data_IF_957647557198
#
_entry.id   IF_957647557198
#
_cell.length_a   1.000
_cell.length_b   1.000
_cell.length_c   1.000
_cell.angle_alpha   90.00
_cell.angle_beta   90.00
_cell.angle_gamma   90.00
#
_symmetry.space_group_name_H-M   'P 1'
#
loop_
_entity.id
_entity.type
_entity.pdbx_description
1 polymer ?
#
# COMPACT_ATOMS: atom_id res chain seq x y z
N UNK A 1 21.47 -1.43 -16.06
CA UNK A 1 20.92 0.32 -17.00
C UNK A 1 22.46 0.62 -17.34
N UNK A 2 21.86 1.12 -18.80
CA UNK A 2 23.14 1.62 -19.54
C UNK A 2 23.38 2.90 -18.95
N UNK A 3 24.61 3.67 -18.05
CA UNK A 3 24.30 4.94 -17.39
C UNK A 3 24.44 6.24 -18.43
N UNK A 4 25.08 5.36 -19.57
CA UNK A 4 25.46 6.33 -20.80
C UNK A 4 24.09 6.56 -21.47
N UNK A 5 22.65 5.24 -21.79
CA UNK A 5 22.12 6.31 -22.63
C UNK A 5 21.05 7.09 -21.73
N UNK A 6 20.98 6.00 -20.56
CA UNK A 6 20.39 7.65 -19.72
C UNK A 6 20.62 9.29 -19.83
N UNK A 7 22.21 9.43 -19.64
CA UNK A 7 23.25 10.42 -20.05
C UNK A 7 22.81 11.30 -20.94
N UNK A 8 22.44 10.36 -22.27
CA UNK A 8 22.07 10.99 -23.43
C UNK A 8 20.88 11.55 -23.48
N UNK A 9 19.91 10.80 -22.81
CA UNK A 9 18.41 11.06 -22.65
C UNK A 9 18.67 12.58 -21.65
N UNK A 10 18.86 12.37 -21.29
CA UNK A 10 18.92 13.86 -20.08
C UNK A 10 19.61 15.42 -20.74
N UNK A 11 20.38 15.03 -21.12
CA UNK A 11 21.15 15.42 -21.81
C UNK A 11 20.53 16.38 -23.62
N UNK A 12 19.87 15.74 -24.63
CA UNK A 12 18.84 15.66 -24.92
C UNK A 12 17.19 16.55 -24.64
N UNK A 13 16.84 15.93 -23.43
CA UNK A 13 15.95 16.51 -22.79
C UNK A 13 15.89 18.23 -22.49
N UNK A 14 17.07 18.21 -22.24
CA UNK A 14 17.58 19.59 -21.11
C UNK A 14 17.85 20.41 -22.38
N UNK A 15 18.47 20.01 -23.71
CA UNK A 15 18.45 21.03 -24.93
C UNK A 15 17.05 21.12 -25.26
N UNK A 16 16.11 20.15 -25.82
CA UNK A 16 14.69 20.70 -25.90
C UNK A 16 13.87 21.87 -25.00
N UNK A 17 14.35 21.59 -24.40
CA UNK A 17 13.60 22.49 -23.11
C UNK A 17 14.55 24.04 -22.86
N UNK A 18 15.30 23.98 -23.84
CA UNK A 18 16.47 25.25 -23.97
C UNK A 18 17.26 25.83 -22.49
N UNK A 19 17.27 24.82 -21.76
CA UNK A 19 18.37 24.86 -20.26
C UNK A 19 19.59 24.86 -20.38
N UNK A 20 20.31 25.10 -19.96
CA UNK A 20 21.98 25.09 -19.72
C UNK A 20 22.20 23.78 -18.76
N UNK A 21 22.86 23.39 -18.59
CA UNK A 21 23.09 22.92 -17.74
C UNK A 21 23.22 23.23 -15.96
N UNK A 22 23.55 24.25 -15.70
CA UNK A 22 23.58 24.83 -14.71
C UNK A 22 22.48 25.52 -14.33
N UNK A 23 21.15 25.84 -15.55
CA UNK A 23 20.08 25.94 -15.11
C UNK A 23 18.64 24.66 -14.22
N UNK A 24 19.32 23.87 -15.65
CA UNK A 24 18.74 22.58 -14.79
C UNK A 24 19.11 22.08 -13.40
N UNK A 25 20.80 22.35 -13.04
CA UNK A 25 20.61 22.54 -11.39
C UNK A 25 20.45 22.87 -10.95
N UNK A 26 19.66 24.26 -11.13
CA UNK A 26 19.27 25.20 -9.78
C UNK A 26 17.55 25.14 -9.89
N UNK A 27 17.50 24.70 -10.80
CA UNK A 27 15.57 23.78 -11.20
C UNK A 27 15.40 22.71 -10.02
N UNK A 28 16.34 21.50 -10.02
CA UNK A 28 16.98 20.13 -9.08
C UNK A 28 17.00 20.63 -8.09
N UNK A 29 17.88 21.94 -7.04
CA UNK A 29 18.45 22.32 -5.97
C UNK A 29 19.78 21.23 -5.99
N UNK A 30 20.47 20.83 -7.35
CA UNK A 30 22.04 20.38 -6.88
C UNK A 30 23.36 21.26 -7.63
N UNK A 31 24.05 20.63 -7.87
CA UNK A 31 25.18 21.04 -8.25
C UNK A 31 25.41 20.88 -9.67
N UNK A 32 25.91 22.09 -11.15
CA UNK A 32 25.89 21.57 -12.24
C UNK A 32 26.81 20.62 -12.78
N UNK A 33 27.82 20.22 -11.65
CA UNK A 33 28.49 19.08 -11.80
C UNK A 33 27.82 17.97 -11.98
N UNK A 34 26.70 17.58 -10.76
CA UNK A 34 26.26 16.45 -10.31
C UNK A 34 24.99 16.36 -12.07
N UNK A 35 24.67 17.37 -12.61
CA UNK A 35 23.81 16.88 -14.04
C UNK A 35 25.00 16.68 -15.00
N UNK A 36 26.49 17.26 -14.91
CA UNK A 36 27.06 17.14 -16.12
C UNK A 36 27.94 15.96 -15.76
N UNK A 37 27.91 14.79 -14.73
CA UNK A 37 28.24 13.83 -14.64
C UNK A 37 27.08 12.63 -15.04
N UNK A 38 25.85 12.85 -15.06
CA UNK A 38 24.72 12.16 -15.70
C UNK A 38 24.70 12.15 -16.82
N UNK A 39 24.57 13.53 -17.23
CA UNK A 39 24.89 13.47 -19.12
C UNK A 39 26.09 12.97 -19.49
N UNK A 40 27.36 12.80 -18.95
CA UNK A 40 28.19 11.82 -19.12
C UNK A 40 28.48 10.08 -19.04
N UNK A 41 27.36 10.16 -18.33
CA UNK A 41 26.91 8.41 -18.21
C UNK A 41 27.84 8.00 -16.91
N UNK A 42 28.81 9.04 -15.95
CA UNK A 42 29.75 8.43 -15.56
C UNK A 42 28.56 8.48 -13.46
N UNK A 43 27.86 8.62 -13.76
CA UNK A 43 26.40 8.65 -12.55
C UNK A 43 25.32 8.55 -13.35
N UNK A 44 24.22 7.73 -12.23
CA UNK A 44 22.79 8.42 -12.77
C UNK A 44 22.16 9.13 -11.98
N UNK A 45 21.28 10.29 -11.78
CA UNK A 45 20.48 10.74 -10.98
C UNK A 45 19.41 9.51 -10.28
N UNK A 46 18.86 9.65 -8.63
CA UNK A 46 17.97 8.70 -8.33
C UNK A 46 16.86 8.77 -8.61
N UNK A 47 15.72 8.21 -8.16
CA UNK A 47 14.24 8.19 -8.77
C UNK A 47 13.77 9.52 -8.92
N UNK A 48 13.84 9.48 -7.39
CA UNK A 48 13.12 11.10 -6.84
C UNK A 48 13.49 12.19 -8.15
N UNK A 49 14.97 12.05 -7.98
CA UNK A 49 15.59 13.46 -9.29
C UNK A 49 15.08 12.76 -11.06
N UNK A 50 14.80 11.67 -11.14
CA UNK A 50 14.50 11.72 -12.31
C UNK A 50 13.03 11.43 -12.64
N UNK A 51 11.80 11.67 -11.68
CA UNK A 51 10.82 12.19 -11.35
C UNK A 51 10.49 13.83 -11.91
N UNK A 52 11.57 14.21 -10.91
CA UNK A 52 11.65 15.91 -11.18
C UNK A 52 12.18 16.03 -12.45
N UNK A 53 13.26 15.37 -13.02
CA UNK A 53 13.77 15.94 -14.49
C UNK A 53 12.26 15.95 -15.57
N UNK A 54 12.04 14.64 -15.03
CA UNK A 54 10.60 14.76 -16.50
C UNK A 54 9.67 15.66 -16.21
N UNK A 55 9.39 16.22 -15.53
CA UNK A 55 8.41 17.15 -14.53
C UNK A 55 9.16 18.30 -15.29
N UNK A 56 10.41 19.15 -14.86
CA UNK A 56 10.97 20.20 -15.52
C UNK A 56 11.08 20.23 -17.26
N UNK A 57 11.75 18.90 -17.57
CA UNK A 57 11.70 19.26 -18.67
C UNK A 57 10.60 18.89 -20.15
N UNK A 58 9.54 18.13 -18.95
CA UNK A 58 7.97 18.12 -19.86
C UNK A 58 7.96 16.77 -20.71
N UNK A 59 8.68 15.70 -20.26
CA UNK A 59 8.91 14.55 -20.70
C UNK A 59 8.19 13.40 -19.64
N UNK A 60 7.79 12.67 -20.41
CA UNK A 60 6.95 10.95 -19.88
C UNK A 60 8.57 10.70 -18.70
N UNK A 61 7.95 10.39 -17.82
CA UNK A 61 9.06 9.54 -16.81
C UNK A 61 9.81 8.03 -17.54
N UNK A 62 9.10 7.36 -18.92
CA UNK A 62 9.60 6.54 -19.71
C UNK A 62 10.55 6.97 -20.71
N UNK A 63 10.61 8.53 -20.90
CA UNK A 63 11.27 8.74 -21.52
C UNK A 63 13.15 8.49 -21.41
N UNK A 64 13.28 8.33 -20.27
CA UNK A 64 14.88 8.08 -19.98
C UNK A 64 15.07 6.75 -19.31
N UNK A 65 14.10 5.77 -19.84
CA UNK A 65 14.11 4.30 -19.89
C UNK A 65 15.00 3.58 -20.87
N UNK A 66 15.21 2.96 -21.59
CA UNK A 66 16.77 2.29 -22.05
C UNK A 66 16.04 1.71 -23.59
N UNK A 67 14.86 1.19 -23.75
CA UNK A 67 14.07 0.11 -24.35
C UNK A 67 13.15 0.84 -25.73
N UNK A 68 12.94 2.25 -25.56
CA UNK A 68 12.36 3.23 -27.29
C UNK A 68 13.73 3.47 -28.10
N UNK A 69 13.46 2.44 -29.22
CA UNK A 69 14.28 2.98 -30.25
C UNK A 69 13.28 2.98 -30.92
N UNK A 70 12.93 4.86 -31.29
CA UNK A 70 11.77 5.12 -32.33
C UNK A 70 12.40 4.52 -33.53
N UNK A 71 11.83 4.05 -34.33
CA UNK A 71 11.74 3.71 -36.23
C UNK A 71 11.02 5.02 -35.91
N UNK A 72 11.96 5.78 -36.76
CA UNK A 72 11.75 6.88 -37.91
C UNK A 72 10.91 5.98 -38.87
N UNK A 73 9.66 5.94 -39.13
CA UNK A 73 8.97 5.88 -40.34
C UNK A 73 8.66 7.51 -40.83
N UNK A 74 9.22 8.02 -42.23
CA UNK A 74 8.71 8.82 -43.35
C UNK A 74 7.33 8.44 -43.50
N UNK A 75 6.89 10.06 -44.19
CA UNK A 75 5.24 9.73 -44.42
C UNK A 75 5.76 9.50 -45.82
N UNK A 76 4.55 8.82 -46.14
CA UNK A 76 4.12 8.33 -47.43
C UNK A 76 2.84 7.14 -47.53
N UNK A 77 2.04 7.85 -48.11
CA UNK A 77 0.56 7.27 -48.85
C UNK A 77 0.19 6.10 -49.24
N UNK A 78 -0.52 5.84 -48.58
CA UNK A 78 -2.42 5.74 -49.65
C UNK A 78 -3.16 4.36 -48.40
N UNK A 79 -4.73 4.52 -48.82
CA UNK A 79 -5.94 3.49 -47.76
C UNK A 79 -6.01 2.30 -48.02
N UNK A 80 -5.69 1.34 -47.48
CA UNK A 80 -6.92 0.29 -47.57
C UNK A 80 -7.52 0.02 -46.52
N UNK A 81 -8.96 0.52 -46.79
CA UNK A 81 -10.01 -0.66 -45.97
C UNK A 81 -10.15 -1.78 -45.68
N UNK A 82 -9.62 -2.45 -44.20
CA UNK A 82 -10.84 -3.01 -43.86
C UNK A 82 -10.58 -3.09 -42.31
N UNK A 83 -12.36 -3.70 -41.74
CA UNK A 83 -12.78 -4.09 -40.76
C UNK A 83 -11.62 -4.88 -39.91
N UNK A 84 -11.39 -4.62 -38.82
CA UNK A 84 -11.05 -5.65 -37.47
C UNK A 84 -10.87 -5.11 -36.45
N UNK A 85 -11.57 -5.47 -35.63
CA UNK A 85 -11.83 -5.63 -34.20
C UNK A 85 -10.38 -4.46 -33.28
N UNK A 86 -11.33 -3.22 -32.29
CA UNK A 86 -10.39 -2.95 -31.48
C UNK A 86 -9.13 -3.80 -31.17
N UNK A 87 -8.01 -3.08 -31.01
CA UNK A 87 -6.82 -3.81 -30.59
C UNK A 87 -7.10 -3.43 -28.51
N UNK A 88 -7.00 -4.58 -27.95
CA UNK A 88 -7.21 -4.88 -26.93
C UNK A 88 -5.47 -4.07 -26.19
N UNK A 89 -6.25 -2.94 -25.66
CA UNK A 89 -4.58 -2.40 -25.21
C UNK A 89 -4.27 -3.08 -24.18
N UNK A 90 -2.50 -3.70 -24.58
CA UNK A 90 -1.60 -4.63 -24.03
C UNK A 90 -1.05 -3.70 -23.22
N UNK A 91 -1.68 -3.70 -21.62
CA UNK A 91 -0.86 -2.98 -20.48
C UNK A 91 0.67 -2.87 -20.34
N UNK A 92 1.09 -1.70 -20.64
CA UNK A 92 3.11 -1.50 -20.27
C UNK A 92 2.97 -1.86 -19.18
N UNK A 93 3.65 -2.73 -19.47
CA UNK A 93 4.59 -3.40 -17.91
C UNK A 93 5.88 -2.71 -17.95
N UNK A 94 5.67 -2.02 -16.54
CA UNK A 94 7.13 -1.33 -16.14
C UNK A 94 7.92 -1.99 -16.09
N UNK A 95 9.01 -1.74 -17.16
CA UNK A 95 10.46 -2.62 -17.33
C UNK A 95 11.30 -2.75 -16.14
N UNK A 96 10.92 -1.64 -14.91
CA UNK A 96 12.22 -1.65 -14.13
C UNK A 96 11.95 -2.03 -12.73
N UNK A 97 12.63 -2.78 -11.86
CA UNK A 97 12.61 -3.27 -10.50
C UNK A 97 13.03 -2.75 -9.55
N UNK A 98 11.93 -2.19 -8.78
CA UNK A 98 12.13 -1.40 -7.03
C UNK A 98 12.17 -2.39 -5.76
N UNK A 99 12.45 -3.88 -6.79
CA UNK A 99 12.16 -4.61 -5.28
C UNK A 99 13.37 -4.77 -4.45
N UNK A 100 13.71 -5.47 -2.99
CA UNK A 100 14.52 -4.72 -2.66
C UNK A 100 15.45 -3.70 -2.20
N UNK A 101 14.42 -2.48 -2.17
CA UNK A 101 15.00 -0.70 -2.14
C UNK A 101 14.67 -0.68 -0.99
N UNK A 102 15.48 0.34 -0.38
CA UNK A 102 15.23 1.61 0.69
C UNK A 102 14.78 2.24 -0.07
N UNK A 103 13.11 2.75 0.14
CA UNK A 103 12.82 4.10 -0.28
C UNK A 103 12.30 5.15 0.54
N UNK A 104 13.15 6.11 0.78
CA UNK A 104 12.80 7.37 1.78
C UNK A 104 12.26 8.69 1.14
N UNK A 105 11.12 9.58 1.74
CA UNK A 105 10.28 10.66 1.23
C UNK A 105 10.02 10.45 -0.43
N UNK A 106 9.92 9.37 -1.06
CA UNK A 106 9.47 8.81 -2.32
C UNK A 106 8.08 9.28 -2.64
N UNK A 107 7.27 9.54 -4.06
CA UNK A 107 6.02 9.64 -4.31
C UNK A 107 5.95 8.97 -5.29
N UNK A 108 4.80 7.89 -5.36
CA UNK A 108 4.51 6.78 -6.00
C UNK A 108 3.21 6.64 -6.64
N UNK A 109 2.44 7.95 -5.79
CA UNK A 109 0.91 8.20 -6.13
C UNK A 109 0.38 8.16 -6.91
N UNK A 110 -0.51 7.05 -7.50
CA UNK A 110 -1.44 7.15 -8.66
C UNK A 110 -1.51 6.34 -9.13
N UNK A 111 -0.04 5.58 -8.94
CA UNK A 111 0.74 4.41 -9.80
C UNK A 111 0.15 2.89 -9.95
N UNK A 112 -0.44 2.47 -11.40
CA UNK A 112 -0.56 0.71 -11.36
C UNK A 112 0.20 -0.08 -11.41
N UNK A 113 0.01 -1.47 -10.71
CA UNK A 113 0.40 -2.85 -11.08
C UNK A 113 1.77 -2.28 -10.02
N UNK A 114 2.21 -1.91 -9.12
CA UNK A 114 3.04 -1.69 -8.34
C UNK A 114 3.75 -2.98 -7.29
N UNK A 115 2.62 -4.02 -7.32
CA UNK A 115 2.99 -5.16 -6.86
C UNK A 115 4.36 -5.62 -7.22
N UNK A 116 4.38 -6.34 -8.41
CA UNK A 116 5.95 -6.50 -8.63
C UNK A 116 6.89 -5.77 -8.92
N UNK A 117 6.84 -4.57 -8.41
CA UNK A 117 8.03 -3.83 -8.36
C UNK A 117 8.90 -3.19 -7.11
N UNK A 118 8.05 -3.60 -5.88
CA UNK A 118 7.99 -3.38 -4.19
C UNK A 118 8.18 -4.70 -3.77
N UNK A 119 8.90 -5.75 -4.30
CA UNK A 119 8.60 -6.79 -3.56
C UNK A 119 9.57 -6.68 -2.51
N UNK A 120 9.79 -6.90 -1.44
CA UNK A 120 10.79 -7.05 -0.13
C UNK A 120 11.62 -5.53 -0.08
N UNK A 121 10.73 -4.92 -0.43
CA UNK A 121 11.20 -3.43 -0.24
C UNK A 121 11.09 -2.70 1.14
N UNK A 122 11.65 -2.00 1.73
CA UNK A 122 11.64 -1.17 2.72
C UNK A 122 11.40 0.39 2.37
N UNK A 123 10.21 0.66 3.13
CA UNK A 123 9.78 2.09 2.89
C UNK A 123 9.51 2.82 4.00
N UNK A 124 10.25 4.25 3.61
CA UNK A 124 10.31 5.29 4.84
C UNK A 124 9.29 6.57 4.47
N UNK A 125 8.52 7.56 4.75
CA UNK A 125 7.37 8.36 4.47
C UNK A 125 7.36 8.54 2.90
N UNK A 126 7.49 7.34 2.52
CA UNK A 126 6.77 7.32 0.78
C UNK A 126 5.24 7.84 0.97
N UNK A 127 4.80 8.23 -0.07
CA UNK A 127 3.16 8.18 -0.92
C UNK A 127 3.25 7.18 -2.16
N UNK A 128 2.01 6.29 -1.46
CA UNK A 128 0.90 5.62 -2.65
C UNK A 128 -0.12 5.81 -2.64
N UNK A 129 -0.99 7.32 -2.70
CA UNK A 129 -1.75 7.44 -2.75
C UNK A 129 -2.68 7.25 -3.94
N UNK A 130 -3.91 6.40 -4.13
CA UNK A 130 -4.68 6.05 -4.80
C UNK A 130 -4.16 5.11 -5.69
N UNK A 131 -3.02 4.11 -5.18
CA UNK A 131 -2.08 3.27 -6.21
C UNK A 131 -2.59 1.96 -5.97
N UNK A 132 -2.56 1.47 -6.99
CA UNK A 132 -2.21 -0.10 -7.46
C UNK A 132 -1.30 -1.05 -6.79
N UNK A 133 -1.56 -1.34 -5.38
CA UNK A 133 -0.85 -2.25 -5.02
C UNK A 133 -1.23 -3.66 -4.77
N UNK A 134 -2.46 -4.29 -5.33
CA UNK A 134 -3.11 -5.61 -5.24
C UNK A 134 -2.01 -6.79 -5.54
N UNK A 135 -1.67 -7.62 -4.62
CA UNK A 135 -0.74 -8.49 -4.57
C UNK A 135 0.31 -8.81 -4.56
N UNK A 136 0.75 -7.39 -3.51
CA UNK A 136 2.16 -6.89 -3.23
C UNK A 136 2.30 -8.06 -2.37
N UNK A 137 3.48 -8.16 -2.49
CA UNK A 137 4.73 -9.41 -1.42
C UNK A 137 5.71 -8.82 -0.58
N UNK A 138 5.21 -8.55 0.60
CA UNK A 138 6.48 -7.61 1.51
C UNK A 138 6.86 -9.01 2.53
N UNK A 139 8.36 -8.97 2.67
CA UNK A 139 9.06 -10.21 3.49
C UNK A 139 9.89 -9.41 4.10
N UNK A 140 9.98 -9.74 5.40
CA UNK A 140 10.82 -8.68 6.32
C UNK A 140 11.74 -7.49 6.59
N UNK A 141 10.57 -6.93 5.60
CA UNK A 141 10.37 -5.45 5.80
C UNK A 141 10.27 -4.54 6.78
N UNK A 142 10.54 -2.95 6.61
CA UNK A 142 10.04 -1.95 7.73
C UNK A 142 9.42 -0.93 6.57
N UNK A 143 7.91 -0.79 6.97
CA UNK A 143 7.32 0.13 5.99
C UNK A 143 6.73 1.48 7.50
N UNK A 144 7.45 2.75 7.51
CA UNK A 144 7.16 3.17 8.35
C UNK A 144 6.75 4.72 7.83
N UNK A 145 5.68 5.10 8.39
CA UNK A 145 5.33 6.73 8.23
C UNK A 145 4.81 6.74 6.52
N UNK A 146 4.29 6.02 5.99
CA UNK A 146 3.78 6.13 5.01
C UNK A 146 2.61 6.62 4.39
N UNK A 147 2.05 7.02 3.45
CA UNK A 147 0.98 7.14 3.06
C UNK A 147 0.58 6.69 1.65
N UNK A 148 -0.46 5.77 2.13
CA UNK A 148 -1.25 4.40 1.33
C UNK A 148 -2.75 4.83 0.61
N UNK A 149 -3.29 6.19 1.61
CA UNK A 149 -4.38 6.78 1.53
C UNK A 149 -5.32 6.19 0.30
N UNK A 150 -6.64 5.84 0.22
CA UNK A 150 -7.20 5.48 -0.97
C UNK A 150 -6.90 4.33 -2.07
N UNK A 151 -5.44 3.49 -1.06
CA UNK A 151 -4.72 2.43 -2.26
C UNK A 151 -5.53 1.22 -1.96
N UNK A 152 -5.38 0.66 -3.62
CA UNK A 152 -5.63 -0.75 -3.27
C UNK A 152 -4.31 -1.60 -3.17
N UNK A 153 -4.63 -2.64 -2.29
CA UNK A 153 -3.57 -4.15 -1.32
C UNK A 153 -4.55 -5.01 -1.47
N UNK A 154 -5.54 -5.45 -2.60
CA UNK A 154 -6.32 -6.58 -2.46
C UNK A 154 -5.49 -7.60 -3.06
N UNK A 155 -5.78 -8.99 -1.86
CA UNK A 155 -4.86 -9.98 -2.18
C UNK A 155 -3.36 -9.77 -1.89
N UNK A 156 -2.72 -8.80 -1.02
CA UNK A 156 -1.56 -9.09 -0.85
C UNK A 156 -0.80 -9.73 0.52
N UNK A 157 0.34 -9.72 0.20
CA UNK A 157 0.70 -10.88 1.47
C UNK A 157 1.62 -9.92 2.59
N UNK A 158 2.08 -9.98 3.42
CA UNK A 158 2.97 -9.37 4.49
C UNK A 158 3.63 -11.03 5.13
N UNK A 159 4.78 -10.99 4.98
CA UNK A 159 5.07 -12.20 6.05
C UNK A 159 6.40 -11.32 6.73
N UNK A 160 6.53 -11.80 8.08
CA UNK A 160 7.06 -10.92 9.14
C UNK A 160 7.62 -9.31 8.88
N UNK A 161 6.50 -8.45 8.80
CA UNK A 161 6.77 -7.15 7.97
C UNK A 161 6.44 -6.65 9.49
N UNK A 162 7.22 -5.15 9.44
CA UNK A 162 7.08 -4.16 10.27
C UNK A 162 6.04 -3.18 9.63
N UNK A 163 4.81 -2.49 10.24
CA UNK A 163 4.07 -1.23 9.82
C UNK A 163 4.03 -0.55 10.81
N UNK A 164 4.85 0.56 10.63
CA UNK A 164 4.60 1.49 11.76
C UNK A 164 3.82 2.92 11.51
N UNK A 165 3.40 3.82 11.93
CA UNK A 165 2.94 5.22 11.42
C UNK A 165 2.20 5.41 10.17
N UNK A 166 1.35 4.21 9.88
CA UNK A 166 1.53 4.15 8.23
C UNK A 166 -0.62 4.45 8.55
N UNK A 167 -0.57 5.80 6.99
CA UNK A 167 -1.69 5.93 6.50
C UNK A 167 -2.29 4.59 5.82
N UNK A 168 -3.47 4.08 6.04
CA UNK A 168 -4.24 2.74 4.88
C UNK A 168 -5.86 3.62 4.97
N UNK A 169 -5.76 4.66 5.24
CA UNK A 169 -7.43 4.98 5.54
C UNK A 169 -8.06 5.19 4.22
N UNK A 170 -8.99 4.69 4.22
CA UNK A 170 -10.55 4.39 2.83
C UNK A 170 -9.31 3.50 1.70
N UNK A 171 -8.14 2.79 2.34
CA UNK A 171 -7.75 1.40 1.33
C UNK A 171 -8.55 0.37 1.15
N UNK A 172 -8.51 -0.38 -0.08
CA UNK A 172 -8.92 -1.72 -0.32
C UNK A 172 -7.91 -2.64 0.46
N UNK A 173 -8.42 -3.39 1.58
CA UNK A 173 -7.33 -4.52 2.07
C UNK A 173 -7.99 -5.49 2.07
N UNK A 174 -8.57 -6.37 1.22
CA UNK A 174 -9.58 -7.41 1.22
C UNK A 174 -8.61 -8.48 0.81
N UNK A 175 -8.89 -9.53 1.65
CA UNK A 175 -8.11 -10.46 1.26
C UNK A 175 -6.52 -10.29 1.56
N UNK A 176 -6.10 -9.56 2.24
CA UNK A 176 -4.67 -9.26 2.44
C UNK A 176 -4.58 -10.32 3.28
N UNK A 177 -3.47 -10.91 3.68
CA UNK A 177 -2.51 -11.85 4.43
C UNK A 177 -1.10 -11.20 5.10
N UNK A 178 -1.54 -11.16 6.59
CA UNK A 178 -0.61 -10.57 7.40
C UNK A 178 0.09 -11.72 8.14
N UNK A 179 1.10 -12.47 8.43
CA UNK A 179 1.68 -13.53 8.89
C UNK A 179 3.17 -13.06 9.59
N UNK A 180 3.33 -13.25 11.18
CA UNK A 180 4.27 -12.76 11.57
C UNK A 180 4.39 -11.33 11.55
N UNK A 181 3.70 -10.60 11.17
CA UNK A 181 3.42 -8.96 10.69
C UNK A 181 3.02 -8.27 11.83
N UNK A 182 3.51 -7.61 12.14
CA UNK A 182 2.97 -6.28 13.49
C UNK A 182 2.81 -4.79 12.57
N UNK A 183 1.40 -4.32 13.10
CA UNK A 183 0.81 -2.87 12.39
C UNK A 183 1.03 -1.99 14.12
N UNK A 184 1.18 -0.98 14.37
CA UNK A 184 1.09 -0.30 15.45
C UNK A 184 1.71 1.22 14.92
N UNK A 185 0.82 2.04 15.30
CA UNK A 185 0.02 3.16 15.00
C UNK A 185 -0.11 3.90 13.88
N UNK A 186 -0.64 2.83 13.02
CA UNK A 186 -1.45 3.23 11.63
C UNK A 186 -2.61 3.41 11.81
N UNK A 187 -3.32 4.13 10.65
CA UNK A 187 -4.86 4.43 10.69
C UNK A 187 -5.22 3.82 9.45
N UNK A 188 -6.22 2.75 9.64
CA UNK A 188 -7.26 1.88 8.76
C UNK A 188 -8.63 2.66 9.23
N UNK A 189 -8.72 3.80 9.19
CA UNK A 189 -10.23 4.78 9.31
C UNK A 189 -11.02 4.65 7.82
N UNK A 190 -12.32 3.91 7.50
CA UNK A 190 -13.27 3.62 6.52
C UNK A 190 -12.26 2.80 5.58
N UNK A 191 -11.26 1.64 5.96
CA UNK A 191 -10.29 0.61 5.50
C UNK A 191 -11.72 -0.49 5.04
N UNK A 192 -11.30 -1.16 3.94
CA UNK A 192 -11.99 -2.39 4.35
C UNK A 192 -11.21 -3.56 4.01
N UNK A 193 -11.68 -4.32 5.43
CA UNK A 193 -10.70 -5.46 5.77
C UNK A 193 -11.48 -6.71 5.42
N UNK A 194 -12.22 -6.70 4.75
CA UNK A 194 -12.95 -8.07 4.15
C UNK A 194 -12.24 -9.14 3.79
N UNK A 195 -12.54 -10.44 4.67
CA UNK A 195 -11.51 -11.58 4.10
C UNK A 195 -10.15 -11.39 4.42
N UNK A 196 -9.46 -10.41 5.27
CA UNK A 196 -8.57 -10.25 5.85
C UNK A 196 -7.92 -10.93 6.59
N UNK A 197 -6.66 -11.71 6.68
CA UNK A 197 -6.48 -12.90 7.89
C UNK A 197 -5.04 -12.38 8.44
N UNK A 198 -5.19 -12.35 9.73
CA UNK A 198 -4.06 -11.92 10.63
C UNK A 198 -3.57 -12.72 11.23
N UNK A 199 -2.12 -13.43 11.17
CA UNK A 199 -1.63 -14.93 12.06
C UNK A 199 -0.79 -14.49 12.92
N UNK A 200 -0.68 -14.56 13.94
CA UNK A 200 0.90 -14.86 14.56
C UNK A 200 1.71 -13.62 14.63
N UNK A 201 1.07 -12.65 14.44
CA UNK A 201 1.45 -11.20 14.37
C UNK A 201 0.58 -10.23 15.84
N UNK A 202 0.68 -9.16 15.64
CA UNK A 202 0.14 -8.23 16.87
C UNK A 202 -0.44 -6.82 15.58
N UNK A 203 -1.23 -5.86 16.25
CA UNK A 203 -2.20 -4.92 15.80
C UNK A 203 -2.46 -3.78 17.32
N UNK A 204 -1.98 -2.58 16.97
CA UNK A 204 -1.47 -2.12 18.28
C UNK A 204 -2.07 -0.62 18.24
N UNK A 205 -2.41 0.54 18.89
CA UNK A 205 -2.85 1.69 18.53
C UNK A 205 -3.25 1.90 17.87
N UNK A 206 -3.92 1.40 16.47
CA UNK A 206 -4.57 1.87 15.66
C UNK A 206 -5.56 1.88 15.38
N UNK A 207 -6.02 2.67 14.49
CA UNK A 207 -7.30 3.55 14.74
C UNK A 207 -8.12 3.03 13.19
N UNK A 208 -9.60 2.43 13.92
CA UNK A 208 -9.83 1.40 13.53
C UNK A 208 -11.38 1.94 12.66
N UNK A 209 -11.97 3.45 13.11
CA UNK A 209 -12.71 3.85 13.08
C UNK A 209 -13.48 3.70 11.50
N UNK A 210 -14.89 3.29 11.18
CA UNK A 210 -15.66 3.41 10.60
C UNK A 210 -14.89 2.37 9.64
N UNK A 211 -13.64 1.44 9.92
CA UNK A 211 -13.42 0.08 9.20
C UNK A 211 -14.19 -1.19 8.83
N UNK A 212 -14.41 -1.47 7.86
CA UNK A 212 -15.45 -2.50 7.38
C UNK A 212 -14.60 -4.16 7.93
N UNK A 213 -15.48 -4.72 8.75
CA UNK A 213 -14.97 -5.76 9.51
C UNK A 213 -16.35 -7.06 8.76
N UNK A 214 -15.49 -7.94 8.02
CA UNK A 214 -16.61 -8.38 7.37
C UNK A 214 -15.71 -10.08 7.04
N UNK A 215 -15.80 -11.21 7.53
CA UNK A 215 -15.44 -12.18 7.66
C UNK A 215 -13.48 -12.50 7.55
N UNK A 216 -13.23 -11.10 8.84
CA UNK A 216 -11.83 -10.80 9.08
C UNK A 216 -11.44 -11.57 10.32
N UNK A 217 -10.44 -12.27 9.91
CA UNK A 217 -9.56 -13.15 10.52
C UNK A 217 -8.52 -13.31 11.53
N UNK A 218 -8.53 -13.33 12.90
CA UNK A 218 -7.34 -13.25 13.75
C UNK A 218 -7.06 -13.93 14.37
N UNK A 219 -5.83 -14.85 14.15
CA UNK A 219 -5.47 -16.03 14.93
C UNK A 219 -3.85 -15.97 15.29
N UNK A 220 -3.76 -16.44 16.63
CA UNK A 220 -2.46 -16.11 17.59
C UNK A 220 -1.85 -14.64 17.32
N UNK A 221 -3.06 -13.89 17.72
CA UNK A 221 -2.20 -12.16 17.59
C UNK A 221 -2.37 -11.71 18.65
N UNK A 222 -1.59 -10.80 18.74
CA UNK A 222 -1.94 -9.75 20.10
C UNK A 222 -2.16 -8.63 19.77
N UNK A 223 -3.94 -7.73 19.95
CA UNK A 223 -4.37 -6.73 19.84
C UNK A 223 -4.50 -5.89 21.24
N UNK A 224 -3.75 -4.24 20.88
CA UNK A 224 -3.41 -3.94 22.16
C UNK A 224 -3.98 -2.71 21.59
N UNK A 225 -4.62 -1.81 22.71
CA UNK A 225 -5.26 -0.78 22.58
C UNK A 225 -6.09 -0.33 21.38
N UNK A 226 -6.85 -0.74 21.02
CA UNK A 226 -8.07 -0.79 19.96
C UNK A 226 -9.33 -0.75 20.16
N UNK A 227 -10.07 0.43 19.46
CA UNK A 227 -11.15 0.29 19.42
C UNK A 227 -12.11 -0.22 18.38
N UNK A 228 -12.98 -1.07 18.19
CA UNK A 228 -13.82 -1.63 17.33
C UNK A 228 -15.37 -1.63 17.47
N UNK A 229 -15.62 -0.73 16.25
CA UNK A 229 -16.81 0.01 15.95
C UNK A 229 -17.77 -0.96 14.81
N UNK A 230 -19.14 -0.39 14.80
CA UNK A 230 -19.57 -0.44 13.67
C UNK A 230 -20.20 -2.21 13.84
N UNK A 231 -20.53 -2.38 12.50
CA UNK A 231 -20.68 -4.15 12.02
C UNK A 231 -19.64 -4.96 12.24
N UNK A 232 -19.37 -5.59 12.76
CA UNK A 232 -18.54 -7.07 12.98
C UNK A 232 -19.28 -8.40 12.36
N UNK A 233 -19.29 -8.81 11.35
CA UNK A 233 -19.88 -10.35 11.17
C UNK A 233 -18.86 -10.97 10.27
N UNK A 234 -19.16 -12.01 10.43
CA UNK A 234 -18.24 -13.27 10.28
C UNK A 234 -17.19 -13.59 10.65
N UNK A 235 -16.74 -12.72 11.75
CA UNK A 235 -15.37 -12.22 11.99
C UNK A 235 -14.52 -13.29 13.04
N UNK A 236 -13.47 -13.61 13.17
CA UNK A 236 -12.79 -15.02 13.90
C UNK A 236 -11.92 -14.33 15.03
N UNK A 237 -11.24 -14.43 16.14
CA UNK A 237 -10.33 -14.62 16.96
C UNK A 237 -10.45 -15.86 18.00
N UNK A 238 -8.64 -16.11 17.31
CA UNK A 238 -8.61 -17.50 17.77
C UNK A 238 -7.02 -17.49 18.62
N UNK A 239 -6.69 -17.97 19.75
CA UNK A 239 -5.95 -17.66 20.26
C UNK A 239 -4.97 -16.35 20.28
N UNK A 240 -6.24 -15.40 20.53
CA UNK A 240 -5.83 -14.22 20.53
C UNK A 240 -5.58 -13.55 22.11
N UNK A 241 -4.26 -12.47 21.95
CA UNK A 241 -4.45 -12.23 22.86
C UNK A 241 -5.04 -10.44 23.22
N UNK A 242 -5.48 -10.09 24.23
CA UNK A 242 -6.14 -8.40 24.19
C UNK A 242 -5.71 -7.99 25.40
N UNK A 243 -5.35 -6.46 24.96
CA UNK A 243 -4.81 -5.38 25.84
C UNK A 243 -5.64 -4.18 25.85
N UNK A 244 -6.22 -3.73 26.62
CA UNK A 244 -6.97 -2.30 26.48
C UNK A 244 -8.06 -2.43 25.00
N UNK A 245 -8.78 -3.42 25.10
CA UNK A 245 -9.40 -3.46 23.63
C UNK A 245 -11.04 -3.18 24.10
N UNK A 246 -11.58 -2.57 23.16
CA UNK A 246 -12.82 -2.11 23.47
C UNK A 246 -13.85 -2.13 22.37
N UNK A 247 -14.99 -2.57 22.54
CA UNK A 247 -15.89 -3.02 21.32
C UNK A 247 -16.95 -1.94 21.76
N UNK A 248 -16.95 -0.51 21.03
CA UNK A 248 -17.97 0.17 21.44
C UNK A 248 -18.87 0.51 20.17
N UNK A 249 -20.77 0.49 20.46
CA UNK A 249 -21.50 0.48 19.71
C UNK A 249 -21.32 -0.36 18.55
N UNK A 250 -20.77 -1.68 18.74
CA UNK A 250 -20.58 -2.53 17.59
C UNK A 250 -21.86 -3.46 17.51
N UNK A 251 -21.98 -4.07 16.52
CA UNK A 251 -23.07 -5.16 16.24
C UNK A 251 -22.30 -6.49 16.11
N UNK A 252 -22.05 -7.21 16.83
CA UNK A 252 -21.34 -8.58 16.32
C UNK A 252 -22.19 -9.63 15.90
N UNK A 253 -22.24 -10.29 14.84
CA UNK A 253 -22.99 -11.28 14.10
C UNK A 253 -22.04 -12.31 13.95
N UNK A 254 -22.11 -13.45 14.06
CA UNK A 254 -21.57 -14.67 13.99
C UNK A 254 -20.00 -14.57 13.91
N UNK A 255 -19.77 -14.18 14.91
CA UNK A 255 -18.47 -13.52 15.58
C UNK A 255 -17.77 -14.68 16.53
N UNK A 256 -17.23 -15.17 16.37
CA UNK A 256 -16.61 -16.45 17.19
C UNK A 256 -14.88 -15.99 18.08
N UNK A 257 -14.84 -16.02 19.39
CA UNK A 257 -14.37 -15.97 20.33
C UNK A 257 -13.55 -17.35 20.69
N UNK A 258 -12.57 -18.18 20.09
CA UNK A 258 -11.65 -19.30 20.34
C UNK A 258 -10.83 -19.27 21.01
N UNK A 259 -10.67 -20.09 22.51
CA UNK A 259 -8.95 -20.15 23.10
C UNK A 259 -8.29 -18.91 23.33
N UNK A 260 -9.73 -17.74 23.44
CA UNK A 260 -9.46 -16.42 24.35
C UNK A 260 -10.05 -16.14 25.54
N UNK A 261 -8.62 -15.66 26.34
CA UNK A 261 -9.31 -14.78 27.82
C UNK A 261 -10.16 -13.18 27.20
N UNK A 262 -11.10 -13.33 27.25
CA UNK A 262 -12.03 -12.37 27.30
C UNK A 262 -11.85 -10.87 28.28
N UNK A 263 -11.70 -11.77 29.31
CA UNK A 263 -11.88 -10.70 30.48
C UNK A 263 -10.86 -9.13 30.55
N UNK A 264 -10.05 -8.52 29.73
CA UNK A 264 -9.53 -7.53 29.67
C UNK A 264 -10.26 -6.91 28.58
N UNK A 265 -11.68 -7.25 27.87
CA UNK A 265 -12.33 -6.44 26.65
C UNK A 265 -13.14 -5.79 27.40
N UNK A 266 -14.13 -4.68 26.84
CA UNK A 266 -14.84 -3.58 26.93
C UNK A 266 -15.80 -3.48 26.09
N UNK A 267 -16.86 -3.34 26.25
CA UNK A 267 -18.04 -3.93 25.70
C UNK A 267 -18.75 -2.13 26.24
N UNK A 268 -19.02 -1.67 25.33
CA UNK A 268 -19.92 -0.24 25.37
C UNK A 268 -20.61 -0.12 24.42
N UNK A 269 -22.17 0.12 24.78
CA UNK A 269 -23.33 0.16 23.83
C UNK A 269 -23.45 -0.86 22.21
N UNK A 270 -23.00 -2.15 23.12
CA UNK A 270 -22.79 -3.47 22.21
C UNK A 270 -24.18 -4.25 21.88
N UNK A 271 -24.03 -4.89 20.95
CA UNK A 271 -25.38 -5.79 20.32
C UNK A 271 -24.46 -7.22 19.84
N UNK A 272 -24.73 -8.21 20.22
CA UNK A 272 -24.58 -9.61 19.63
C UNK A 272 -25.68 -10.37 19.27
N UNK A 273 -25.73 -11.21 18.52
CA UNK A 273 -26.28 -12.48 18.06
C UNK A 273 -26.63 -13.18 19.20
N UNK A 274 -27.25 -14.17 19.50
CA UNK A 274 -27.30 -15.28 20.70
C UNK A 274 -25.87 -16.24 20.59
N UNK A 275 -25.50 -16.58 19.09
CA UNK A 275 -24.52 -17.29 18.77
C UNK A 275 -23.06 -16.96 19.59
N UNK A 276 -22.75 -15.40 19.03
CA UNK A 276 -21.77 -14.50 19.62
C UNK A 276 -21.76 -14.11 20.94
N UNK A 277 -22.84 -13.95 21.58
CA UNK A 277 -23.31 -14.05 23.09
C UNK A 277 -23.10 -15.23 23.67
N UNK A 278 -22.90 -16.44 23.66
CA UNK A 278 -22.71 -17.46 24.32
C UNK A 278 -21.26 -17.76 24.18
N UNK A 279 -20.45 -16.96 23.12
CA UNK A 279 -18.93 -17.46 23.06
C UNK A 279 -18.39 -16.41 23.63
N UNK A 280 -18.88 -15.67 24.00
CA UNK A 280 -18.47 -14.03 24.91
C UNK A 280 -18.54 -14.45 26.04
N UNK A 281 -19.56 -15.28 26.64
CA UNK A 281 -19.94 -15.53 28.23
C UNK A 281 -19.38 -16.98 28.38
N UNK A 282 -18.63 -17.62 27.34
CA UNK A 282 -18.27 -19.01 27.92
C UNK A 282 -16.47 -18.57 27.53
N UNK A 283 -16.18 -17.20 26.94
CA UNK A 283 -15.10 -16.60 27.47
C UNK A 283 -14.92 -15.81 28.60
N UNK A 284 -15.41 -16.19 29.28
CA UNK A 284 -15.89 -14.99 30.46
C UNK A 284 -15.86 -13.36 30.26
N UNK A 285 -16.20 -12.76 29.83
CA UNK A 285 -16.03 -11.25 29.02
C UNK A 285 -17.02 -10.71 29.85
N UNK A 286 -16.54 -9.38 30.09
CA UNK A 286 -18.05 -8.69 30.91
C UNK A 286 -18.90 -8.22 29.82
N UNK A 287 -20.42 -8.80 30.04
CA UNK A 287 -21.19 -8.73 29.88
C UNK A 287 -21.87 -7.54 29.51
N UNK A 288 -21.78 -6.55 30.51
CA UNK A 288 -22.69 -5.63 31.14
C UNK A 288 -22.84 -4.39 30.28
N UNK A 289 -22.06 -4.44 29.12
CA UNK A 289 -21.92 -3.84 27.96
C UNK A 289 -22.62 -4.23 26.66
N UNK A 290 -23.95 -4.97 26.46
CA UNK A 290 -23.87 -6.01 25.76
C UNK A 290 -24.98 -6.22 25.43
N UNK A 291 -25.88 -5.95 24.60
CA UNK A 291 -27.31 -7.06 24.45
C UNK A 291 -27.61 -8.04 23.81
N UNK A 292 -28.51 -8.50 23.44
CA UNK A 292 -28.54 -9.93 22.16
C UNK A 292 -29.80 -9.02 21.46
N UNK A 293 -29.37 -9.49 20.52
CA UNK A 293 -30.56 -9.05 19.26
C UNK A 293 -31.62 -9.57 19.22
N UNK A 294 -32.88 -9.37 19.49
CA UNK A 294 -33.79 -9.45 19.05
C UNK A 294 -34.48 -9.64 18.03
N UNK A 295 -34.83 -10.52 17.20
CA UNK A 295 -35.75 -10.52 15.73
C UNK A 295 -36.89 -10.20 16.17
#
# INVERSE_FOLDING_TARGET
MDTKIMGNKIAEARKNANLSQAQLAQHLFISPQAVGKWERGESVPDIITVNRLAEILGVDLNYFSAQFQTTTLSPAAEPINTSAEAPVKAERKLSWDMSRGNWVDADFSGLNNLHEKFGSSNMQRCKFIGSDLSGLHLKRNNVDSCDFSGSDFSGSHFQSTYLSGNQFNNCVLRSVELQGSYASGCDFSGADLTDMIMRSGGLEKSNMTDAILNHTSFADTHLADLVFEGHIEDCSFEQCTFARVTFQHATLTNTFFKSNSLKKIKFIDCQADRLTYEFLKSGKADLSGISIITE
#
